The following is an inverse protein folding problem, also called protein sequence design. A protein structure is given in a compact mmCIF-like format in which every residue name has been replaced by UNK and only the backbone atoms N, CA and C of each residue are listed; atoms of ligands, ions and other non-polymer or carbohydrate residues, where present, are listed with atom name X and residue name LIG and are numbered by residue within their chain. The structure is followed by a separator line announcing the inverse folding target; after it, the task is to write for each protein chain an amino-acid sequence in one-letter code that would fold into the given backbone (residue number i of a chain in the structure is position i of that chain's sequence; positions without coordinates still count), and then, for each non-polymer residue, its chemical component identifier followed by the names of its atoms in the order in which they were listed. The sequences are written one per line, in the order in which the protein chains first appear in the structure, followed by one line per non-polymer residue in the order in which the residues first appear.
data_IF_185823029495
#
_entry.id   IF_185823029495
#
_cell.length_a   1.000
_cell.length_b   1.000
_cell.length_c   1.000
_cell.angle_alpha   90.00
_cell.angle_beta   90.00
_cell.angle_gamma   90.00
#
_symmetry.space_group_name_H-M   'P 1'
#
loop_
_entity.id
_entity.type
_entity.pdbx_description
1 polymer ?
#
# COMPACT_ATOMS: atom_id res chain seq x y z
N UNK A 1 9.41 31.06 -11.32
CA UNK A 1 10.81 30.15 -11.24
C UNK A 1 11.54 30.13 -9.05
N UNK A 2 11.11 31.66 -8.93
CA UNK A 2 11.54 31.42 -7.53
C UNK A 2 10.59 30.91 -6.49
N UNK A 3 9.44 30.93 -6.88
CA UNK A 3 8.06 30.55 -6.16
C UNK A 3 7.79 29.28 -6.30
N UNK A 4 8.71 28.45 -7.09
CA UNK A 4 8.83 27.06 -7.10
C UNK A 4 9.68 26.38 -6.14
N UNK A 5 11.14 27.05 -6.43
CA UNK A 5 11.83 26.74 -5.36
C UNK A 5 11.80 27.29 -3.87
N UNK A 6 10.75 27.88 -3.75
CA UNK A 6 10.51 28.26 -2.37
C UNK A 6 9.77 26.64 -1.89
N UNK A 7 8.61 26.93 -2.85
CA UNK A 7 8.37 25.56 -1.94
C UNK A 7 8.97 24.64 -2.06
N UNK A 8 9.55 24.23 -3.20
CA UNK A 8 10.43 22.17 -3.26
C UNK A 8 11.41 23.07 -1.61
N UNK A 9 11.57 24.28 -1.57
CA UNK A 9 13.02 24.31 -0.17
C UNK A 9 11.94 23.96 0.86
N UNK A 10 11.24 24.11 0.98
CA UNK A 10 9.84 24.22 1.93
C UNK A 10 9.22 22.50 2.43
N UNK A 11 9.28 21.95 1.09
CA UNK A 11 9.03 20.16 1.43
C UNK A 11 10.25 19.29 1.43
N UNK A 12 11.10 19.96 1.22
CA UNK A 12 12.47 19.71 2.24
C UNK A 12 12.70 20.07 3.23
N UNK A 13 12.55 20.49 4.01
CA UNK A 13 12.67 21.16 5.54
C UNK A 13 11.25 20.37 6.08
N UNK A 14 10.13 20.04 5.59
CA UNK A 14 8.89 19.40 6.23
C UNK A 14 9.71 17.65 6.56
N UNK A 15 10.19 17.09 5.13
CA UNK A 15 10.30 15.85 5.86
C UNK A 15 11.68 16.00 6.27
N UNK A 16 12.41 16.65 6.82
CA UNK A 16 13.47 16.87 7.37
C UNK A 16 12.68 16.50 9.18
N UNK A 17 11.40 17.54 9.00
CA UNK A 17 10.99 17.71 10.12
C UNK A 17 10.01 16.79 11.01
N UNK A 18 9.61 16.43 10.20
CA UNK A 18 9.22 14.90 10.25
C UNK A 18 10.04 13.94 11.21
N UNK A 19 11.31 13.74 10.75
CA UNK A 19 12.28 13.04 11.65
C UNK A 19 13.29 13.10 12.68
N UNK A 20 12.91 14.84 13.02
CA UNK A 20 13.33 15.86 14.24
C UNK A 20 12.78 14.72 15.77
N UNK A 21 13.91 14.51 16.55
CA UNK A 21 13.85 14.36 17.64
C UNK A 21 13.00 14.44 18.66
N UNK A 22 12.84 16.17 18.20
CA UNK A 22 11.63 16.30 19.23
C UNK A 22 10.27 16.24 18.71
N UNK A 23 9.20 15.47 19.29
CA UNK A 23 7.74 15.42 19.05
C UNK A 23 7.25 16.38 18.85
N UNK A 24 7.03 17.15 19.38
CA UNK A 24 6.48 18.79 19.41
C UNK A 24 7.09 19.09 17.99
N UNK A 25 8.01 18.87 17.30
CA UNK A 25 8.38 19.17 15.62
C UNK A 25 8.08 18.48 14.98
N UNK A 26 8.03 16.68 15.47
CA UNK A 26 6.96 16.22 14.48
C UNK A 26 5.50 16.18 13.96
N UNK A 27 5.29 16.26 15.68
CA UNK A 27 3.66 16.91 15.64
C UNK A 27 3.25 17.91 14.06
N UNK A 28 4.06 18.93 14.66
CA UNK A 28 4.00 20.10 13.90
C UNK A 28 4.09 20.09 12.01
N UNK A 29 4.72 19.06 12.03
CA UNK A 29 4.96 18.74 10.96
C UNK A 29 4.20 17.69 10.17
N UNK A 30 3.63 16.90 10.91
CA UNK A 30 2.14 16.01 10.42
C UNK A 30 1.24 16.89 10.29
N UNK A 31 0.76 18.10 11.20
CA UNK A 31 -0.34 18.90 10.77
C UNK A 31 0.17 19.77 9.25
N UNK A 32 1.44 19.94 8.98
CA UNK A 32 1.57 20.73 7.67
C UNK A 32 1.45 19.90 6.73
N UNK A 33 1.83 18.92 6.56
CA UNK A 33 1.61 17.42 6.09
C UNK A 33 0.54 17.21 5.27
N UNK A 34 -0.27 17.07 6.71
CA UNK A 34 -2.23 17.08 6.11
C UNK A 34 -2.96 18.26 5.29
N UNK A 35 -1.86 19.00 5.62
CA UNK A 35 -2.50 20.68 4.94
C UNK A 35 -2.22 20.85 2.91
N UNK A 36 -0.98 19.92 3.57
CA UNK A 36 -0.20 20.02 1.63
C UNK A 36 -0.80 19.08 1.00
N UNK A 37 -1.35 18.45 1.18
CA UNK A 37 -2.01 16.65 0.56
C UNK A 37 -0.53 16.79 -0.52
N UNK A 38 0.26 15.99 -0.26
CA UNK A 38 1.32 15.73 -1.58
C UNK A 38 1.70 15.00 -1.38
N UNK A 39 1.66 13.87 -2.83
CA UNK A 39 1.60 12.06 -2.91
C UNK A 39 3.34 12.14 -2.24
N UNK A 40 4.49 13.21 -2.48
CA UNK A 40 5.61 12.79 -2.38
C UNK A 40 5.96 12.86 -1.07
N UNK A 41 5.41 13.14 0.22
CA UNK A 41 5.00 12.66 1.37
C UNK A 41 4.60 11.33 2.02
N UNK A 42 3.74 10.86 1.21
CA UNK A 42 3.59 9.56 1.57
C UNK A 42 4.76 8.24 1.72
N UNK A 43 5.80 8.31 1.15
CA UNK A 43 6.96 7.03 1.56
C UNK A 43 7.28 7.85 2.53
N UNK A 44 7.99 9.41 3.50
CA UNK A 44 7.81 9.85 4.07
C UNK A 44 7.15 9.01 5.61
N UNK A 45 5.79 9.38 5.32
CA UNK A 45 4.88 9.02 6.36
C UNK A 45 4.94 7.64 6.35
N UNK A 46 5.25 6.78 5.72
CA UNK A 46 5.31 5.18 5.92
C UNK A 46 7.10 4.57 6.17
N UNK A 47 7.57 5.42 6.08
CA UNK A 47 8.90 5.69 7.17
C UNK A 47 8.84 6.08 8.40
N UNK A 48 8.14 7.18 8.45
CA UNK A 48 7.81 7.33 9.76
C UNK A 48 7.10 6.73 10.91
N UNK A 49 5.73 6.02 10.30
CA UNK A 49 5.23 5.16 10.69
C UNK A 49 5.84 3.96 10.96
N UNK A 50 6.99 3.42 10.12
CA UNK A 50 7.54 1.75 10.81
C UNK A 50 8.96 2.23 11.90
N UNK A 51 9.17 3.30 11.34
CA UNK A 51 10.32 4.32 12.51
C UNK A 51 10.24 4.55 13.54
N UNK A 52 8.77 5.56 13.85
CA UNK A 52 8.82 5.86 15.57
C UNK A 52 8.21 4.62 16.53
N UNK A 53 8.97 5.42 17.67
CA UNK A 53 8.48 4.38 18.73
C UNK A 53 7.40 5.33 19.15
N UNK A 54 6.82 6.33 18.95
CA UNK A 54 5.92 7.17 20.01
C UNK A 54 4.63 6.86 19.40
N UNK A 55 3.83 6.01 20.21
CA UNK A 55 2.62 5.36 19.78
C UNK A 55 1.61 6.74 19.82
N UNK A 56 1.53 7.96 19.97
CA UNK A 56 0.88 9.73 20.01
C UNK A 56 1.29 9.43 17.83
N UNK A 57 2.50 10.03 17.74
CA UNK A 57 3.03 9.85 16.35
C UNK A 57 2.28 8.91 15.72
N UNK A 58 2.59 7.81 15.67
CA UNK A 58 2.16 6.11 15.25
C UNK A 58 0.76 6.27 14.91
N UNK A 59 -0.33 6.90 15.83
CA UNK A 59 -1.53 6.80 15.22
C UNK A 59 -1.56 8.22 14.57
N UNK A 60 -1.55 8.85 15.01
CA UNK A 60 -1.74 10.54 14.14
C UNK A 60 -1.06 9.89 12.29
N UNK A 61 0.12 9.18 11.94
CA UNK A 61 0.16 8.85 10.77
C UNK A 61 -0.48 7.41 10.04
N UNK A 62 -0.96 6.58 10.98
CA UNK A 62 -1.78 5.69 10.47
C UNK A 62 -2.83 6.30 9.97
N UNK A 63 -3.82 7.66 10.45
CA UNK A 63 -4.85 8.62 10.35
C UNK A 63 -4.81 9.03 9.41
N UNK A 64 -3.75 9.73 9.33
CA UNK A 64 -3.13 10.33 7.26
C UNK A 64 -2.93 9.84 6.64
N UNK A 65 -2.84 8.79 6.71
CA UNK A 65 -2.22 7.16 5.57
C UNK A 65 -3.36 6.39 5.07
N UNK A 66 -4.34 5.94 6.10
CA UNK A 66 -5.82 5.67 5.59
C UNK A 66 -6.93 6.30 4.99
N UNK A 67 -6.29 8.04 5.75
CA UNK A 67 -7.56 9.14 5.00
C UNK A 67 -6.97 9.79 4.15
N UNK A 68 -5.71 8.80 3.42
CA UNK A 68 -5.13 9.64 2.07
C UNK A 68 -5.81 9.60 0.87
N UNK A 69 -6.52 11.28 0.05
CA UNK A 69 -7.39 11.39 -0.72
C UNK A 69 -6.39 11.93 -2.04
N UNK A 70 -5.10 11.64 -1.91
CA UNK A 70 -4.15 12.43 -3.01
C UNK A 70 -4.30 11.18 -4.06
N UNK A 71 -4.05 11.90 -5.52
CA UNK A 71 -4.13 11.23 -6.69
C UNK A 71 -2.57 10.58 -6.68
N UNK A 72 -2.16 9.03 -6.98
CA UNK A 72 -0.91 8.08 -6.95
C UNK A 72 -0.53 8.23 -5.44
N UNK A 73 -1.65 8.31 -4.28
CA UNK A 73 -1.01 7.90 -3.14
C UNK A 73 -1.44 6.26 -3.02
N UNK A 74 -1.71 5.33 -4.18
CA UNK A 74 -1.79 4.34 -4.44
C UNK A 74 -0.51 3.87 -4.50
N UNK A 75 -0.13 4.20 -5.83
CA UNK A 75 1.43 3.80 -6.72
C UNK A 75 1.93 4.05 -5.29
N UNK A 76 2.25 5.34 -4.71
CA UNK A 76 3.45 5.21 -3.76
C UNK A 76 3.49 4.19 -2.32
N UNK A 77 2.23 4.04 -2.22
CA UNK A 77 2.07 2.90 -0.87
C UNK A 77 2.26 1.22 -1.19
N UNK A 78 2.16 0.98 -2.61
CA UNK A 78 2.22 -0.03 -3.34
C UNK A 78 3.78 -0.18 -3.78
N UNK A 79 4.46 0.84 -3.88
CA UNK A 79 5.90 1.09 -3.96
C UNK A 79 6.67 0.90 -2.86
N UNK A 80 5.78 1.31 -1.80
CA UNK A 80 6.10 0.88 0.18
C UNK A 80 6.23 -0.81 0.44
N UNK A 81 4.50 -1.22 -0.16
CA UNK A 81 4.66 -2.17 -0.26
C UNK A 81 5.62 -3.59 -0.43
N UNK A 82 6.22 -3.24 -2.25
CA UNK A 82 6.82 -3.93 -2.50
C UNK A 82 8.68 -3.57 -2.17
N UNK A 83 8.41 -2.94 -1.10
CA UNK A 83 10.28 -2.45 -0.55
C UNK A 83 10.00 -3.64 0.46
N UNK A 84 11.67 -4.33 0.59
CA UNK A 84 11.84 -5.44 1.68
C UNK A 84 12.14 -5.06 2.96
N UNK A 85 12.17 -3.49 3.26
CA UNK A 85 12.43 -2.55 4.06
C UNK A 85 11.33 -2.94 4.87
N UNK A 86 10.25 -2.86 4.51
CA UNK A 86 8.85 -2.74 5.14
C UNK A 86 8.00 -4.02 5.52
N UNK A 87 8.72 -4.99 5.29
CA UNK A 87 7.94 -6.49 5.30
C UNK A 87 7.47 -6.78 6.38
N UNK A 88 7.77 -6.07 7.29
CA UNK A 88 7.31 -5.97 8.30
C UNK A 88 6.05 -5.60 9.19
N UNK A 89 6.26 -4.48 8.32
CA UNK A 89 4.66 -3.53 7.95
C UNK A 89 3.91 -3.87 7.35
N UNK A 90 3.97 -4.58 5.98
CA UNK A 90 3.78 -4.15 5.63
C UNK A 90 2.22 -4.68 4.97
N UNK A 91 1.39 -5.53 5.92
CA UNK A 91 0.25 -5.76 5.88
C UNK A 91 -0.67 -4.43 6.52
N UNK A 92 0.33 -3.55 7.25
CA UNK A 92 -0.14 -2.35 7.51
C UNK A 92 -0.28 -1.36 6.08
N UNK A 93 0.31 -0.87 5.65
CA UNK A 93 0.64 -0.50 4.15
C UNK A 93 -0.25 -1.00 3.11
N UNK A 94 -0.53 -2.56 3.30
CA UNK A 94 -1.53 -2.79 2.07
C UNK A 94 -3.07 -2.65 2.82
N UNK A 95 -3.36 -2.21 4.01
CA UNK A 95 -4.31 -2.04 4.68
C UNK A 95 -4.48 -0.40 4.36
N UNK A 96 -3.38 0.27 4.38
CA UNK A 96 -3.85 1.65 3.92
C UNK A 96 -3.70 2.19 2.44
N UNK A 97 -3.22 1.13 1.62
CA UNK A 97 -3.84 0.96 0.25
C UNK A 97 -4.81 0.87 -0.33
N UNK A 98 -5.88 0.15 0.53
CA UNK A 98 -7.31 0.02 0.53
C UNK A 98 -7.92 1.11 1.35
N UNK A 99 -7.69 1.34 2.33
CA UNK A 99 -8.51 2.65 2.88
C UNK A 99 -8.04 3.87 1.99
N UNK A 100 -7.25 4.13 1.50
CA UNK A 100 -6.73 5.32 0.76
C UNK A 100 -7.93 5.68 -0.38
N UNK A 101 -8.75 4.44 -0.61
CA UNK A 101 -9.63 4.59 -2.02
C UNK A 101 -9.15 4.89 -3.37
N UNK A 102 -7.62 4.62 -3.09
CA UNK A 102 -6.97 4.35 -4.36
C UNK A 102 -7.42 3.15 -5.31
N UNK A 103 -6.95 2.91 -6.41
CA UNK A 103 -7.09 1.85 -7.35
C UNK A 103 -5.51 1.05 -7.82
N UNK A 104 -5.40 0.42 -6.64
CA UNK A 104 -3.85 -0.71 -7.16
C UNK A 104 -4.07 -1.50 -8.12
N UNK A 105 -5.03 -1.52 -9.58
CA UNK A 105 -5.18 -2.13 -10.32
C UNK A 105 -4.10 -3.26 -11.26
N UNK A 106 -3.27 -1.78 -11.13
CA UNK A 106 -1.83 -2.52 -12.19
C UNK A 106 -0.77 -3.50 -11.32
N UNK A 107 -1.19 -3.57 -10.21
CA UNK A 107 -0.81 -4.54 -9.16
C UNK A 107 -0.72 -5.57 -8.81
N UNK A 108 -2.07 -5.99 -9.71
CA UNK A 108 -2.81 -7.04 -9.62
C UNK A 108 -1.93 -8.48 -9.30
N UNK A 109 -0.33 -8.41 -10.11
CA UNK A 109 -0.01 -9.47 -10.04
C UNK A 109 1.51 -9.27 -9.20
N UNK A 110 1.49 -8.46 -8.35
CA UNK A 110 2.32 -8.36 -7.32
C UNK A 110 1.61 -8.39 -5.96
N UNK A 111 -0.03 -8.50 -6.09
CA UNK A 111 -0.86 -8.28 -5.19
C UNK A 111 -0.83 -9.87 -4.72
N UNK A 112 -0.93 -10.59 -5.92
CA UNK A 112 -1.28 -12.02 -5.51
C UNK A 112 0.65 -12.69 -5.34
N UNK A 113 1.42 -12.28 -5.87
CA UNK A 113 2.53 -12.85 -5.71
C UNK A 113 2.83 -12.11 -3.83
N UNK A 114 2.27 -11.43 -3.14
CA UNK A 114 2.29 -11.51 -1.87
C UNK A 114 1.52 -12.01 -1.33
N UNK A 115 0.85 -12.80 -1.72
CA UNK A 115 -0.92 -13.17 -1.11
C UNK A 115 -0.43 -14.86 -0.86
N UNK A 116 0.59 -15.01 -2.15
CA UNK A 116 1.01 -16.66 -2.17
C UNK A 116 2.37 -16.94 -0.83
N UNK A 117 3.19 -15.64 -0.70
CA UNK A 117 4.65 -15.65 -0.33
C UNK A 117 4.16 -14.83 1.19
N UNK A 118 3.90 -14.12 1.81
CA UNK A 118 3.66 -13.22 2.56
C UNK A 118 2.62 -14.25 3.91
N UNK A 119 2.30 -13.88 5.07
CA UNK A 119 1.70 -14.05 5.93
C UNK A 119 0.49 -13.91 5.91
N UNK A 120 -0.80 -14.85 6.81
CA UNK A 120 -2.15 -14.81 6.54
C UNK A 120 -2.43 -13.50 6.55
N UNK A 121 -2.09 -12.74 7.05
CA UNK A 121 -3.04 -11.42 7.02
C UNK A 121 -2.70 -10.16 5.86
N UNK A 122 -1.57 -10.41 5.31
CA UNK A 122 -0.82 -9.80 4.22
C UNK A 122 -1.81 -10.35 3.38
N UNK A 123 -2.42 -12.04 2.41
CA UNK A 123 -2.94 -12.59 1.99
C UNK A 123 -4.42 -12.27 2.11
N UNK A 124 -4.63 -11.97 3.30
CA UNK A 124 -5.99 -11.23 3.59
C UNK A 124 -6.45 -10.00 3.28
N UNK A 125 -5.38 -8.83 3.00
CA UNK A 125 -5.38 -7.95 2.30
C UNK A 125 -5.40 -7.86 1.50
N UNK A 126 -4.35 -8.78 0.55
CA UNK A 126 -4.18 -8.98 -0.73
C UNK A 126 -5.99 -9.06 -1.48
N UNK A 127 -6.77 -10.34 -0.58
CA UNK A 127 -7.90 -10.52 -0.61
C UNK A 127 -8.74 -9.74 -1.02
N UNK A 128 -8.79 -8.76 -0.20
CA UNK A 128 -9.83 -7.66 -0.17
C UNK A 128 -9.51 -6.47 -1.10
N UNK A 129 -8.72 -5.99 -1.36
CA UNK A 129 -8.07 -5.58 -2.28
C UNK A 129 -8.58 -5.83 -3.76
N UNK A 130 -8.06 -7.11 -4.37
CA UNK A 130 -8.55 -7.66 -5.61
C UNK A 130 -10.06 -8.12 -5.57
N UNK A 131 -10.55 -8.33 -4.37
CA UNK A 131 -12.03 -8.34 -4.60
C UNK A 131 -13.23 -6.97 -5.38
N UNK A 132 -12.10 -6.28 -4.95
CA UNK A 132 -12.43 -4.47 -4.76
C UNK A 132 -11.78 -3.47 -6.12
N UNK A 133 -11.30 -4.65 -6.69
CA UNK A 133 -10.98 -3.84 -8.35
C UNK A 133 -12.03 -3.85 -9.38
N UNK A 134 -11.72 -2.33 -9.53
CA UNK A 134 -12.87 -1.92 -10.05
C UNK A 134 -12.76 -1.26 -11.63
N UNK A 135 -11.40 -0.93 -11.79
CA UNK A 135 -10.89 -0.14 -13.33
C UNK A 135 -10.90 -1.53 -13.92
N UNK A 136 -11.08 -1.53 -15.84
CA UNK A 136 -10.66 -2.59 -16.22
C UNK A 136 -9.23 -2.87 -16.42
N UNK A 137 -9.36 -4.52 -15.78
CA UNK A 137 -7.85 -4.87 -15.86
C UNK A 137 -7.24 -5.21 -17.18
N UNK A 138 -5.88 -5.26 -16.95
CA UNK A 138 -5.24 -5.57 -18.23
C UNK A 138 -5.34 -7.13 -18.57
N UNK A 139 -5.47 -7.31 -19.29
CA UNK A 139 -5.89 -9.20 -19.83
C UNK A 139 -4.65 -10.34 -19.46
N UNK A 140 -3.39 -9.49 -19.74
CA UNK A 140 -2.09 -9.73 -19.69
C UNK A 140 -2.25 -10.16 -18.30
N UNK A 141 -1.97 -9.15 -17.67
CA UNK A 141 -1.40 -9.31 -16.39
C UNK A 141 -2.86 -10.02 -15.38
N UNK A 142 -3.81 -10.00 -15.86
CA UNK A 142 -5.20 -10.83 -15.01
C UNK A 142 -4.93 -12.38 -15.45
N UNK A 143 -4.57 -12.80 -16.68
CA UNK A 143 -3.67 -14.28 -17.23
C UNK A 143 -2.86 -14.74 -16.37
N UNK A 144 -1.49 -14.05 -16.28
CA UNK A 144 -0.61 -14.17 -15.73
C UNK A 144 -1.09 -14.09 -14.06
N UNK A 145 -1.32 -13.63 -13.32
CA UNK A 145 -1.71 -13.40 -11.88
C UNK A 145 -2.48 -14.89 -11.49
N UNK A 146 -3.54 -14.95 -12.84
CA UNK A 146 -4.24 -16.69 -12.26
C UNK A 146 -3.17 -17.78 -12.75
N UNK A 147 -2.87 -17.78 -13.63
CA UNK A 147 -2.03 -19.08 -13.93
C UNK A 147 -0.80 -19.03 -12.39
N UNK A 148 -0.08 -17.98 -12.11
CA UNK A 148 0.56 -17.83 -11.08
C UNK A 148 0.08 -18.48 -9.73
N UNK A 149 -1.07 -18.06 -9.55
CA UNK A 149 -2.27 -18.62 -8.58
C UNK A 149 -2.52 -20.00 -8.69
N UNK A 150 -2.91 -20.26 -9.77
CA UNK A 150 -3.04 -21.72 -10.11
C UNK A 150 -2.02 -22.60 -9.85
N UNK A 151 -0.61 -22.29 -9.95
CA UNK A 151 0.56 -23.33 -9.94
C UNK A 151 0.87 -23.43 -8.77
N UNK A 152 1.02 -22.50 -7.87
CA UNK A 152 1.17 -22.18 -6.46
C UNK A 152 -0.11 -23.30 -5.86
N UNK A 153 -1.26 -23.13 -6.18
CA UNK A 153 -1.97 -24.23 -5.23
C UNK A 153 -2.44 -25.74 -5.56
N UNK A 154 -1.18 -26.03 -7.06
CA UNK A 154 -1.03 -26.75 -7.31
C UNK A 154 0.50 -27.83 -6.64
N UNK A 155 1.30 -26.95 -6.13
CA UNK A 155 2.31 -27.15 -5.54
C UNK A 155 2.15 -27.84 -3.81
N UNK A 156 0.86 -28.03 -3.66
CA UNK A 156 0.46 -28.41 -2.17
C UNK A 156 0.88 -27.30 -1.36
N UNK A 157 0.71 -26.26 -1.05
CA UNK A 157 0.99 -25.05 0.05
C UNK A 157 0.10 -25.52 1.20
N UNK A 158 0.75 -25.03 2.64
CA UNK A 158 0.44 -25.23 3.79
C UNK A 158 -1.51 -24.83 3.51
N UNK A 159 -2.19 -25.16 4.35
CA UNK A 159 -3.50 -25.43 4.29
C UNK A 159 -3.95 -24.02 4.91
N UNK A 160 -3.70 -23.76 5.76
CA UNK A 160 -4.13 -22.09 5.68
C UNK A 160 -4.00 -21.05 5.07
N UNK A 161 -2.72 -21.20 4.42
CA UNK A 161 -2.49 -20.33 3.24
C UNK A 161 -3.47 -20.90 1.73
N UNK A 162 -3.23 -22.45 1.40
CA UNK A 162 -4.19 -22.49 0.59
C UNK A 162 -5.57 -22.17 0.44
N UNK A 163 -6.23 -21.92 1.63
CA UNK A 163 -7.63 -21.48 1.75
C UNK A 163 -7.69 -20.64 1.11
N UNK A 164 -6.84 -19.35 2.13
CA UNK A 164 -7.05 -17.77 1.73
C UNK A 164 -6.41 -17.63 0.01
N UNK A 165 -5.43 -18.40 -0.58
CA UNK A 165 -5.27 -18.12 -1.95
C UNK A 165 -6.24 -19.30 -2.90
N UNK A 166 -7.36 -19.78 -2.16
CA UNK A 166 -7.93 -20.47 -2.73
C UNK A 166 -9.32 -19.49 -3.43
N UNK A 167 -9.60 -18.56 -2.32
CA UNK A 167 -10.13 -17.78 -2.66
C UNK A 167 -10.08 -17.01 -3.60
N UNK A 168 -8.53 -16.22 -3.67
CA UNK A 168 -8.22 -14.86 -4.53
C UNK A 168 -8.21 -15.86 -5.81
N UNK A 169 -7.89 -17.04 -6.11
CA UNK A 169 -7.97 -17.47 -7.30
C UNK A 169 -9.63 -17.80 -7.95
N UNK A 170 -10.74 -17.78 -6.99
CA UNK A 170 -12.00 -18.18 -7.66
C UNK A 170 -12.63 -16.33 -7.90
N UNK A 171 -11.89 -15.04 -7.34
CA UNK A 171 -12.22 -14.23 -7.54
C UNK A 171 -10.93 -13.84 -8.76
N UNK A 172 -10.07 -14.05 -9.19
CA UNK A 172 -9.41 -13.86 -10.44
C UNK A 172 -9.73 -14.34 -11.33
N UNK A 173 -10.33 -15.91 -11.59
CA UNK A 173 -11.73 -16.21 -12.27
C UNK A 173 -13.13 -15.10 -12.82
N UNK A 174 -13.10 -14.66 -11.41
CA UNK A 174 -14.45 -13.88 -11.76
C UNK A 174 -14.33 -12.92 -12.46
N UNK A 175 -13.04 -12.39 -12.03
CA UNK A 175 -13.29 -11.32 -12.99
C UNK A 175 -12.61 -11.35 -14.41
N UNK A 176 -12.41 -11.90 -14.87
CA UNK A 176 -11.76 -12.89 -16.19
C UNK A 176 -12.92 -13.26 -16.66
N UNK A 177 -14.36 -13.56 -16.30
CA UNK A 177 -15.30 -13.89 -16.99
C UNK A 177 -16.50 -12.50 -17.56
N UNK A 178 -15.86 -11.71 -16.26
CA UNK A 178 -16.90 -10.05 -16.73
C UNK A 178 -16.20 -9.56 -18.43
N UNK A 179 -14.90 -9.79 -18.29
CA UNK A 179 -14.44 -9.01 -19.23
C UNK A 179 -14.71 -9.56 -21.01
N UNK A 180 -15.60 -10.64 -20.96
CA UNK A 180 -16.03 -11.13 -21.92
C UNK A 180 -17.58 -10.68 -22.19
#
# INVERSE_FOLDING_TARGET
MAENAQQKKALEQLKSDLFSNDEKVVAKALNKADDIGNFTLVRPLVELWFSTPQDSIKTKVAKMLNELKISQADQELMACALDERYVSVRKDILSFVWNSGGSPDSYIIDLCAIAMNGSFEEAFECLTIVENLTAPLDDVKLTEATLQVREFLSGNPEKSRKAIVLSLYEVLKGLAELEE
#
